data_IF_423880198497
#
_entry.id   IF_423880198497
#
_cell.length_a   1.000
_cell.length_b   1.000
_cell.length_c   1.000
_cell.angle_alpha   90.00
_cell.angle_beta   90.00
_cell.angle_gamma   90.00
#
_symmetry.space_group_name_H-M   'P 1'
#
loop_
_entity.id
_entity.type
_entity.pdbx_description
1 polymer ?
#
# COMPACT_ATOMS: atom_id res chain seq x y z
N UNK A 1 45.71 35.02 6.69
CA UNK A 1 44.49 35.14 7.85
C UNK A 1 43.62 34.21 7.56
N UNK A 2 43.94 32.54 7.85
CA UNK A 2 42.65 31.91 8.24
C UNK A 2 41.25 32.45 8.92
N UNK A 3 40.23 32.19 8.65
CA UNK A 3 39.13 32.19 8.59
C UNK A 3 38.73 31.15 9.16
N UNK A 4 39.08 30.32 10.62
CA UNK A 4 38.51 29.39 11.23
C UNK A 4 37.16 29.59 11.71
N UNK A 5 35.97 29.23 10.67
CA UNK A 5 34.87 29.26 11.17
C UNK A 5 34.55 28.09 12.30
N UNK A 6 34.19 28.09 13.40
CA UNK A 6 33.93 27.19 14.43
C UNK A 6 32.36 26.08 14.40
N UNK A 7 32.95 25.60 13.26
CA UNK A 7 31.57 24.33 12.84
C UNK A 7 31.15 23.39 13.99
N UNK A 8 31.59 23.55 14.90
CA UNK A 8 31.35 22.45 16.22
C UNK A 8 30.16 23.44 16.81
N UNK A 9 29.87 24.55 16.92
CA UNK A 9 29.18 25.45 17.83
C UNK A 9 27.60 25.71 17.31
N UNK A 10 27.88 25.60 15.71
CA UNK A 10 26.84 25.36 14.96
C UNK A 10 26.37 24.31 14.91
N UNK A 11 26.77 23.28 14.99
CA UNK A 11 26.01 21.71 14.96
C UNK A 11 25.71 21.70 16.41
N UNK A 12 26.05 21.64 17.20
CA UNK A 12 25.82 21.99 18.83
C UNK A 12 24.45 22.81 18.51
N UNK A 13 24.35 23.77 18.63
CA UNK A 13 22.62 24.44 18.24
C UNK A 13 22.07 23.75 17.69
N UNK A 14 22.20 23.30 16.73
CA UNK A 14 21.31 22.64 15.75
C UNK A 14 20.98 21.34 16.04
N UNK A 15 21.60 20.49 16.47
CA UNK A 15 21.10 19.41 17.20
C UNK A 15 20.67 19.55 18.53
N UNK A 16 20.85 20.30 19.25
CA UNK A 16 20.20 20.96 20.33
C UNK A 16 18.82 21.42 19.83
N UNK A 17 18.92 21.84 18.83
CA UNK A 17 17.30 22.55 18.19
C UNK A 17 16.55 21.94 17.83
N UNK A 18 17.31 20.54 17.06
CA UNK A 18 16.38 19.13 16.69
C UNK A 18 15.96 18.42 18.12
N UNK A 19 16.84 18.14 19.08
CA UNK A 19 16.41 17.51 20.05
C UNK A 19 15.17 18.34 20.57
N UNK A 20 15.14 19.59 20.92
CA UNK A 20 14.20 20.19 21.55
C UNK A 20 12.47 20.08 20.93
N UNK A 21 12.71 20.09 19.10
CA UNK A 21 11.35 19.67 18.56
C UNK A 21 11.00 18.41 18.70
N UNK A 22 12.06 17.36 18.68
CA UNK A 22 11.49 16.03 19.29
C UNK A 22 10.88 16.07 20.88
N UNK A 23 11.65 16.55 21.73
CA UNK A 23 10.96 16.96 22.85
C UNK A 23 9.93 16.97 23.08
N UNK A 24 9.54 18.43 22.57
CA UNK A 24 8.16 19.22 22.37
C UNK A 24 7.01 18.40 21.58
N UNK A 25 7.59 17.44 20.44
CA UNK A 25 6.58 16.96 19.48
C UNK A 25 6.25 15.78 20.23
N UNK A 26 7.12 14.98 21.25
CA UNK A 26 6.88 13.86 21.80
C UNK A 26 6.00 13.77 23.27
N UNK A 27 6.00 15.40 23.84
CA UNK A 27 5.28 15.75 25.03
C UNK A 27 3.87 16.12 24.42
N UNK A 28 4.20 16.49 23.28
CA UNK A 28 2.60 17.35 22.76
C UNK A 28 1.71 16.11 22.14
N UNK A 29 2.67 14.95 21.75
CA UNK A 29 1.77 13.95 21.22
C UNK A 29 1.79 12.84 22.31
N UNK A 30 2.28 13.02 23.83
CA UNK A 30 2.13 12.13 24.49
C UNK A 30 1.08 12.94 25.82
N UNK A 31 0.78 14.17 25.77
CA UNK A 31 -0.31 15.36 26.81
C UNK A 31 -1.34 14.95 25.85
N UNK A 32 -1.26 14.96 24.49
CA UNK A 32 -2.69 14.81 23.94
C UNK A 32 -3.13 13.60 23.60
N UNK A 33 -2.29 12.74 23.68
CA UNK A 33 -2.72 11.34 23.23
C UNK A 33 -3.21 10.75 24.22
N UNK A 34 -3.05 11.13 25.82
CA UNK A 34 -3.02 11.02 27.44
C UNK A 34 -4.41 11.93 27.29
N UNK A 35 -4.89 13.10 27.05
CA UNK A 35 -6.26 13.37 27.22
C UNK A 35 -7.28 13.03 26.10
N UNK A 36 -6.83 12.90 24.76
CA UNK A 36 -7.59 11.97 23.98
C UNK A 36 -7.83 10.28 24.40
N UNK A 37 -6.87 9.86 25.25
CA UNK A 37 -7.05 8.62 25.38
C UNK A 37 -8.34 8.14 26.49
N UNK A 38 -8.60 9.14 27.37
CA UNK A 38 -8.92 8.88 28.27
C UNK A 38 -10.53 9.71 28.01
N UNK A 39 -10.97 10.22 26.93
CA UNK A 39 -12.20 10.69 26.59
C UNK A 39 -12.31 10.11 25.34
N UNK A 40 -11.69 9.37 24.59
CA UNK A 40 -11.90 8.58 23.58
C UNK A 40 -11.91 7.17 23.84
N UNK A 41 -11.29 6.45 24.97
CA UNK A 41 -11.48 4.74 25.22
C UNK A 41 -12.85 4.89 25.68
N UNK A 42 -13.75 6.18 26.09
CA UNK A 42 -15.09 5.64 26.41
C UNK A 42 -16.05 5.78 25.22
N UNK A 43 -15.75 6.62 24.31
CA UNK A 43 -16.29 6.89 22.66
C UNK A 43 -15.78 6.28 21.42
N UNK A 44 -14.37 6.02 21.22
CA UNK A 44 -14.05 5.03 20.39
C UNK A 44 -13.93 3.46 20.67
N UNK A 45 -13.51 3.67 22.23
CA UNK A 45 -13.27 1.76 22.39
C UNK A 45 -14.85 0.79 22.36
N UNK A 46 -16.10 1.98 22.19
CA UNK A 46 -17.31 1.28 22.01
C UNK A 46 -17.12 0.67 20.67
N UNK A 47 -17.77 0.11 20.20
CA UNK A 47 -17.57 -0.92 18.98
C UNK A 47 -18.90 -0.36 17.94
N UNK A 48 -19.80 0.62 19.08
CA UNK A 48 -20.58 1.67 18.84
C UNK A 48 -20.73 2.59 17.98
N UNK A 49 -18.88 3.25 17.84
CA UNK A 49 -18.45 4.00 16.41
C UNK A 49 -18.44 3.83 15.34
N UNK A 50 -17.82 2.87 15.22
CA UNK A 50 -17.32 2.04 13.75
C UNK A 50 -19.04 1.67 13.20
N UNK A 51 -20.12 1.56 13.86
CA UNK A 51 -21.27 0.64 13.55
C UNK A 51 -21.80 2.39 13.23
N UNK A 52 -22.11 3.34 13.63
CA UNK A 52 -22.36 4.55 13.44
C UNK A 52 -21.90 4.83 12.41
N UNK A 53 -20.71 5.26 12.04
CA UNK A 53 -19.73 5.39 11.25
C UNK A 53 -20.08 4.63 10.21
N UNK A 54 -20.18 3.60 10.11
CA UNK A 54 -20.85 2.63 9.15
C UNK A 54 -22.34 3.04 8.55
N UNK A 55 -23.06 3.13 9.16
CA UNK A 55 -24.45 3.52 9.58
C UNK A 55 -25.07 4.87 9.01
N UNK A 56 -24.37 5.17 9.01
CA UNK A 56 -24.08 7.14 8.35
C UNK A 56 -23.62 7.14 6.71
N UNK A 57 -22.73 6.26 6.83
CA UNK A 57 -22.38 5.62 5.50
C UNK A 57 -23.03 5.26 4.45
N UNK A 58 -24.15 4.18 4.85
CA UNK A 58 -24.46 3.61 4.36
C UNK A 58 -26.10 4.10 4.30
N UNK A 59 -26.59 4.78 5.33
CA UNK A 59 -28.15 5.55 4.94
C UNK A 59 -27.79 6.61 4.17
N UNK A 60 -26.38 7.50 4.02
CA UNK A 60 -26.46 8.44 2.96
C UNK A 60 -26.22 8.42 1.69
N UNK A 61 -26.42 7.10 1.17
CA UNK A 61 -26.04 6.96 -0.32
C UNK A 61 -26.43 5.64 -1.04
N UNK A 62 -27.72 5.17 -0.55
CA UNK A 62 -28.61 4.08 -0.84
C UNK A 62 -27.54 2.69 -1.83
N UNK A 63 -26.28 2.60 -1.76
CA UNK A 63 -25.86 1.59 -1.93
C UNK A 63 -24.87 1.15 -0.72
N UNK A 64 -24.90 0.90 0.24
CA UNK A 64 -24.74 0.15 1.38
C UNK A 64 -24.05 -1.24 1.16
N UNK A 65 -22.76 -1.45 1.40
CA UNK A 65 -22.15 -2.80 1.15
C UNK A 65 -22.57 -3.91 2.32
N UNK A 66 -23.63 -4.38 2.28
CA UNK A 66 -23.86 -5.61 3.49
C UNK A 66 -24.21 -5.00 5.22
N UNK A 67 -25.56 -5.21 5.42
CA UNK A 67 -25.60 -4.86 6.77
C UNK A 67 -25.19 -5.53 7.81
N UNK A 68 -24.20 -6.23 7.60
CA UNK A 68 -23.47 -6.87 8.38
C UNK A 68 -23.48 -6.20 9.94
N UNK A 69 -23.57 -6.92 10.62
CA UNK A 69 -23.55 -6.56 12.61
C UNK A 69 -21.67 -6.57 13.04
N UNK A 70 -21.28 -6.01 12.46
CA UNK A 70 -19.76 -5.93 12.55
C UNK A 70 -18.91 -5.27 14.31
N UNK A 71 -20.49 -5.79 14.95
CA UNK A 71 -20.05 -5.49 16.74
C UNK A 71 -19.13 -6.36 17.31
N UNK A 72 -18.47 -7.40 16.73
CA UNK A 72 -17.58 -8.41 17.87
C UNK A 72 -16.34 -8.24 17.06
N UNK A 73 -14.79 -8.12 17.62
CA UNK A 73 -13.68 -8.50 17.09
C UNK A 73 -13.74 -9.57 16.35
N UNK A 74 -14.83 -10.77 16.72
CA UNK A 74 -14.82 -11.70 15.00
C UNK A 74 -15.12 -11.62 13.98
N UNK A 75 -16.42 -10.75 14.15
CA UNK A 75 -16.96 -10.70 12.99
C UNK A 75 -15.93 -9.72 12.13
N UNK A 76 -15.76 -8.50 12.63
CA UNK A 76 -14.61 -7.73 11.81
C UNK A 76 -13.15 -8.73 11.71
N UNK A 77 -12.66 -9.45 12.07
CA UNK A 77 -11.82 -10.50 11.22
C UNK A 77 -12.33 -11.46 10.26
N UNK A 78 -13.74 -12.08 10.38
CA UNK A 78 -14.67 -13.36 9.60
C UNK A 78 -14.35 -11.75 8.12
N UNK A 79 -15.32 -10.65 8.55
CA UNK A 79 -15.43 -9.65 7.25
C UNK A 79 -14.05 -9.12 6.65
N UNK A 80 -12.87 -8.80 6.98
CA UNK A 80 -12.04 -8.27 6.36
C UNK A 80 -11.67 -8.89 5.49
N UNK A 81 -11.52 -10.20 4.72
CA UNK A 81 -11.17 -10.60 3.73
C UNK A 81 -12.60 -10.37 2.76
N UNK A 82 -13.45 -9.97 2.61
CA UNK A 82 -14.94 -9.77 2.46
C UNK A 82 -14.63 -8.21 1.91
N UNK A 83 -14.05 -7.26 3.05
CA UNK A 83 -14.20 -6.02 2.98
C UNK A 83 -13.06 -5.44 2.21
N UNK A 84 -11.67 -6.46 2.33
CA UNK A 84 -10.62 -6.13 1.66
C UNK A 84 -10.88 -6.49 0.06
N UNK A 85 -11.34 -7.45 -0.29
CA UNK A 85 -11.91 -8.33 -1.97
C UNK A 85 -12.84 -7.30 -2.33
N UNK A 86 -14.03 -6.15 -2.11
CA UNK A 86 -14.35 -5.17 -2.39
C UNK A 86 -14.13 -3.97 -2.09
N UNK A 87 -12.89 -3.72 -1.51
CA UNK A 87 -11.99 -2.84 -1.42
C UNK A 87 -10.69 -2.31 -3.03
N UNK A 88 -10.42 -3.70 -3.13
CA UNK A 88 -9.93 -4.28 -3.92
C UNK A 88 -9.84 -4.42 -5.54
N UNK A 89 -11.20 -4.40 -5.57
CA UNK A 89 -11.92 -5.13 -6.99
C UNK A 89 -13.35 -4.66 -7.10
N UNK A 90 -13.87 -3.56 -6.24
CA UNK A 90 -14.74 -3.05 -6.75
C UNK A 90 -14.52 -1.88 -7.52
N UNK A 91 -15.61 -0.85 -8.41
CA UNK A 91 -16.62 -1.42 -8.17
C UNK A 91 -16.88 -2.44 -9.39
N UNK A 92 -17.44 -3.72 -9.48
CA UNK A 92 -17.53 -4.55 -10.06
C UNK A 92 -18.57 -4.23 -11.63
N UNK A 93 -18.53 -4.72 -12.88
CA UNK A 93 -18.47 -3.86 -14.08
C UNK A 93 -20.24 -4.14 -14.05
N UNK A 94 -20.69 -4.99 -13.63
CA UNK A 94 -22.03 -5.60 -13.10
C UNK A 94 -22.59 -4.48 -12.54
N UNK A 95 -22.28 -4.05 -11.21
CA UNK A 95 -22.66 -3.12 -9.98
C UNK A 95 -22.86 -1.77 -10.88
N UNK A 96 -22.84 -1.34 -11.78
CA UNK A 96 -22.66 -0.19 -12.32
C UNK A 96 -24.20 0.26 -13.12
N UNK A 97 -24.77 1.16 -12.04
CA UNK A 97 -26.23 1.72 -12.22
C UNK A 97 -26.79 3.13 -12.79
N UNK A 98 -25.00 3.96 -12.61
CA UNK A 98 -24.85 5.09 -13.10
C UNK A 98 -24.09 4.97 -14.47
N UNK A 99 -24.04 6.64 -15.22
CA UNK A 99 -23.04 7.14 -16.31
C UNK A 99 -21.91 7.56 -15.61
N UNK A 100 -21.90 7.90 -14.91
CA UNK A 100 -20.68 8.69 -14.01
C UNK A 100 -19.83 7.53 -13.16
N UNK A 101 -20.44 6.22 -12.83
CA UNK A 101 -19.56 4.92 -12.72
C UNK A 101 -19.27 4.13 -13.42
N UNK A 102 -19.55 4.34 -14.47
CA UNK A 102 -18.99 3.92 -15.84
C UNK A 102 -17.93 4.49 -16.28
N UNK A 103 -17.47 6.24 -16.28
CA UNK A 103 -16.28 6.65 -16.55
C UNK A 103 -15.09 5.83 -15.60
N UNK A 104 -15.26 5.07 -14.43
CA UNK A 104 -14.54 4.47 -13.77
C UNK A 104 -13.97 3.53 -14.70
N UNK A 105 -14.69 2.43 -15.30
CA UNK A 105 -14.33 1.25 -15.85
C UNK A 105 -12.52 1.59 -16.72
N UNK A 106 -12.22 2.01 -17.78
CA UNK A 106 -11.28 2.20 -18.26
C UNK A 106 -9.94 2.20 -16.86
N UNK A 107 -10.19 2.98 -15.71
CA UNK A 107 -9.24 2.83 -14.43
C UNK A 107 -9.11 1.21 -13.80
N UNK A 108 -10.54 0.67 -13.58
CA UNK A 108 -10.52 -0.39 -13.24
C UNK A 108 -9.86 -1.53 -13.78
N UNK A 109 -10.12 -1.42 -15.32
CA UNK A 109 -9.30 -2.00 -16.42
C UNK A 109 -7.95 -2.35 -15.97
N UNK A 110 -7.57 -1.20 -16.37
CA UNK A 110 -5.46 -0.69 -16.10
C UNK A 110 -5.11 -1.17 -14.51
N UNK A 111 -6.51 -1.11 -13.50
CA UNK A 111 -5.94 -1.76 -12.26
C UNK A 111 -5.85 -3.13 -12.02
N UNK A 112 -7.07 -3.98 -12.57
CA UNK A 112 -7.05 -5.51 -13.19
C UNK A 112 -5.67 -5.92 -13.21
N UNK A 113 -5.25 -5.37 -14.76
CA UNK A 113 -4.17 -5.46 -15.34
C UNK A 113 -2.60 -5.62 -14.16
N UNK A 114 -3.28 -5.13 -13.56
CA UNK A 114 -1.83 -4.26 -12.42
C UNK A 114 -1.51 -5.60 -11.23
N UNK A 115 -2.62 -5.99 -11.34
CA UNK A 115 -3.30 -7.00 -9.81
C UNK A 115 -1.82 -8.35 -9.74
N UNK A 116 -1.54 -8.71 -11.15
CA UNK A 116 -0.35 -9.71 -11.26
C UNK A 116 0.65 -9.20 -10.58
N UNK A 117 1.09 -7.96 -11.03
CA UNK A 117 2.38 -7.30 -10.82
C UNK A 117 2.15 -6.77 -9.41
N UNK A 118 1.33 -6.28 -8.78
CA UNK A 118 1.86 -6.17 -7.04
C UNK A 118 1.84 -7.02 -6.61
N UNK A 119 1.25 -8.48 -6.75
CA UNK A 119 1.47 -9.64 -6.18
C UNK A 119 3.03 -10.46 -6.57
N UNK A 120 3.53 -10.17 -7.54
CA UNK A 120 5.05 -10.46 -7.63
C UNK A 120 5.66 -9.51 -6.83
N UNK A 121 5.31 -8.13 -6.98
CA UNK A 121 6.47 -7.11 -6.30
C UNK A 121 6.03 -6.98 -4.47
N UNK A 122 4.96 -7.51 -4.38
CA UNK A 122 4.52 -7.38 -2.57
C UNK A 122 5.03 -8.85 -2.31
N UNK A 123 5.09 -10.37 -2.68
CA UNK A 123 5.72 -11.36 -2.78
C UNK A 123 7.40 -11.09 -2.20
N UNK A 124 8.08 -10.43 -3.84
CA UNK A 124 9.09 -9.79 -3.82
C UNK A 124 9.82 -9.31 -2.31
N UNK A 125 9.33 -8.27 -2.02
CA UNK A 125 9.51 -7.45 -0.99
C UNK A 125 9.58 -8.13 0.78
N UNK A 126 8.43 -9.22 0.57
CA UNK A 126 8.30 -9.80 1.84
C UNK A 126 9.34 -10.83 1.64
N UNK A 127 9.88 -11.51 0.60
CA UNK A 127 10.85 -12.90 0.66
C UNK A 127 12.26 -12.08 0.13
N UNK A 128 12.76 -11.31 -0.67
CA UNK A 128 14.00 -10.64 -0.80
C UNK A 128 14.47 -9.71 -0.05
N UNK A 129 13.64 -8.52 0.23
CA UNK A 129 14.13 -7.19 0.53
C UNK A 129 13.30 -6.67 2.43
N UNK A 130 12.69 -7.90 2.85
CA UNK A 130 12.17 -7.26 4.53
C UNK A 130 12.13 -6.46 4.95
N UNK A 131 13.73 -6.35 5.87
CA UNK A 131 14.22 -5.34 6.39
C UNK A 131 13.90 -3.91 5.89
N UNK A 132 14.15 -3.82 4.20
CA UNK A 132 14.17 -2.64 3.66
C UNK A 132 12.56 -2.00 2.95
N UNK A 133 11.75 -3.30 3.38
CA UNK A 133 10.33 -3.10 2.73
C UNK A 133 9.38 -2.33 3.77
N UNK A 134 10.16 -2.97 5.27
CA UNK A 134 8.82 -3.18 6.24
C UNK A 134 8.17 -1.92 6.47
N UNK A 135 8.70 -0.31 6.51
CA UNK A 135 7.97 0.30 7.01
C UNK A 135 6.85 0.53 5.98
N UNK A 136 7.16 0.00 4.70
CA UNK A 136 6.56 0.80 3.70
C UNK A 136 5.06 -0.32 3.41
N UNK A 137 5.68 -1.64 3.98
CA UNK A 137 4.78 -2.94 4.22
C UNK A 137 4.03 -2.44 5.48
N UNK A 138 4.06 -2.47 6.63
CA UNK A 138 3.68 -1.88 7.51
C UNK A 138 2.59 -0.71 7.23
N UNK A 139 2.80 0.20 6.86
CA UNK A 139 1.73 1.57 6.93
C UNK A 139 1.31 0.92 5.39
N UNK A 140 1.28 0.60 4.46
CA UNK A 140 0.27 -0.19 3.27
C UNK A 140 -0.94 -0.98 4.08
N UNK A 141 -0.26 -2.11 4.82
CA UNK A 141 -1.54 -3.18 5.79
C UNK A 141 -2.02 -2.50 6.57
N UNK A 142 -1.40 -1.71 7.13
CA UNK A 142 -2.20 -0.75 8.33
C UNK A 142 -2.95 0.18 7.60
N UNK A 143 -2.74 0.83 6.82
CA UNK A 143 -3.96 1.63 5.51
C UNK A 143 -5.08 0.80 5.18
N UNK A 144 -4.89 -0.09 4.60
CA UNK A 144 -5.85 -1.11 4.33
C UNK A 144 -6.72 -2.00 5.04
N UNK A 145 -6.27 -2.27 6.17
CA UNK A 145 -7.10 -3.03 6.75
C UNK A 145 -7.67 -1.45 7.63
N UNK A 146 -7.31 -0.49 7.78
CA UNK A 146 -8.09 0.48 8.59
C UNK A 146 -9.63 1.00 7.44
N UNK A 147 -9.10 1.39 5.89
CA UNK A 147 -10.28 1.46 5.28
C UNK A 147 -11.06 0.08 5.09
N UNK A 148 -10.37 -1.22 4.84
CA UNK A 148 -11.31 -2.19 4.49
C UNK A 148 -12.36 -2.41 5.97
N UNK A 149 -12.04 -2.08 7.61
CA UNK A 149 -13.04 -2.01 8.59
C UNK A 149 -13.53 -0.55 9.13
N UNK A 150 -13.11 0.37 8.20
CA UNK A 150 -13.97 1.52 8.69
C UNK A 150 -14.74 2.00 7.40
N UNK A 151 -14.94 1.51 6.32
CA UNK A 151 -16.22 1.49 4.86
C UNK A 151 -17.31 0.93 4.78
N UNK A 152 -18.48 1.62 5.28
CA UNK A 152 -19.66 0.57 5.03
C UNK A 152 -20.16 1.80 2.90
N UNK A 153 -19.12 2.20 2.11
CA UNK A 153 -20.28 3.08 1.42
C UNK A 153 -19.16 2.79 0.19
N UNK A 154 -19.85 2.57 -0.95
CA UNK A 154 -18.46 1.92 -2.38
C UNK A 154 -18.56 3.55 -2.72
N UNK A 155 -19.08 4.58 -2.74
CA UNK A 155 -18.77 5.99 -3.30
C UNK A 155 -17.79 6.76 -2.30
N UNK A 156 -17.60 6.25 -0.99
CA UNK A 156 -15.60 6.64 -0.17
C UNK A 156 -14.98 5.91 -0.10
N UNK A 157 -15.32 4.70 -0.46
CA UNK A 157 -14.47 3.59 -1.04
C UNK A 157 -13.64 3.90 -2.50
N UNK A 158 -14.47 4.22 -3.17
CA UNK A 158 -13.72 4.59 -4.44
C UNK A 158 -12.65 6.10 -4.24
N UNK A 159 -13.18 6.54 -3.45
CA UNK A 159 -12.40 8.14 -3.44
C UNK A 159 -11.20 8.12 -2.05
N UNK A 160 -11.12 6.66 -1.28
CA UNK A 160 -9.95 6.57 -0.33
C UNK A 160 -9.07 5.30 -0.97
N UNK A 161 -9.72 4.61 -2.27
CA UNK A 161 -8.66 3.71 -2.91
C UNK A 161 -7.59 4.13 -3.87
N UNK A 162 -7.75 5.52 -4.13
CA UNK A 162 -6.76 6.72 -4.63
C UNK A 162 -5.95 6.92 -4.17
N UNK A 163 -6.14 7.12 -2.55
CA UNK A 163 -5.25 6.78 -1.83
C UNK A 163 -4.10 6.08 -1.28
N UNK A 164 -4.40 4.53 -1.47
CA UNK A 164 -4.26 3.52 -1.43
C UNK A 164 -3.20 3.25 -2.59
N UNK A 165 -4.04 3.30 -3.74
CA UNK A 165 -3.45 3.08 -4.78
C UNK A 165 -2.13 3.31 -5.03
N UNK A 166 -1.63 4.50 -4.57
CA UNK A 166 -0.27 5.37 -4.65
C UNK A 166 1.08 4.86 -4.33
N UNK A 167 0.39 4.20 -2.81
CA UNK A 167 1.42 3.08 -2.19
C UNK A 167 1.62 1.36 -2.87
N UNK A 168 0.15 1.31 -3.19
CA UNK A 168 0.29 -0.05 -3.98
C UNK A 168 0.88 -0.04 -5.47
N UNK A 169 0.61 0.94 -6.38
CA UNK A 169 1.51 1.03 -7.30
C UNK A 169 3.57 1.06 -7.35
N UNK A 170 3.39 1.39 -6.22
CA UNK A 170 5.05 1.41 -5.76
C UNK A 170 5.47 -0.03 -5.78
N UNK A 171 4.36 -1.20 -5.59
CA UNK A 171 4.72 -2.31 -5.45
C UNK A 171 4.73 -2.96 -6.64
N UNK A 172 3.73 -2.86 -7.49
CA UNK A 172 2.92 -2.86 -9.06
C UNK A 172 4.66 -2.54 -9.63
N UNK A 173 5.10 -1.13 -9.97
CA UNK A 173 6.22 -1.45 -10.13
C UNK A 173 7.51 -2.16 -10.10
N UNK A 174 7.63 -2.47 -8.96
CA UNK A 174 8.12 -3.06 -8.52
C UNK A 174 8.44 -4.74 -9.35
N UNK A 175 7.44 -5.49 -9.53
CA UNK A 175 6.73 -6.14 -10.07
C UNK A 175 6.97 -6.35 -11.38
N UNK A 176 6.71 -5.01 -11.83
CA UNK A 176 7.05 -5.22 -13.03
C UNK A 176 8.36 -5.22 -13.74
N UNK A 177 9.28 -4.04 -12.87
CA UNK A 177 10.53 -4.20 -13.08
C UNK A 177 11.57 -5.40 -13.21
N UNK A 178 10.66 -6.45 -12.27
CA UNK A 178 11.38 -7.84 -11.61
C UNK A 178 11.14 -9.01 -13.18
N UNK A 179 9.68 -8.59 -13.78
CA UNK A 179 9.95 -9.35 -14.51
C UNK A 179 10.34 -8.60 -16.23
N UNK A 180 10.91 -7.75 -16.16
CA UNK A 180 11.65 -7.19 -17.49
C UNK A 180 12.72 -7.04 -17.73
N UNK A 181 13.74 -7.70 -15.96
CA UNK A 181 14.51 -8.07 -15.74
C UNK A 181 15.00 -9.29 -15.96
N UNK A 182 14.06 -10.00 -15.54
CA UNK A 182 13.74 -11.71 -16.02
C UNK A 182 13.73 -12.05 -17.50
N UNK A 183 12.86 -11.07 -18.26
CA UNK A 183 12.57 -11.41 -20.05
C UNK A 183 14.51 -11.04 -20.40
N UNK A 184 14.65 -10.10 -20.14
CA UNK A 184 16.13 -9.43 -20.10
C UNK A 184 17.44 -10.46 -19.90
N UNK A 185 17.78 -11.15 -19.14
CA UNK A 185 18.11 -12.25 -18.72
C UNK A 185 18.06 -13.25 -19.33
N UNK A 186 17.30 -13.75 -19.71
CA UNK A 186 16.84 -14.83 -20.99
C UNK A 186 17.22 -14.72 -22.27
N UNK A 187 16.75 -13.40 -22.37
CA UNK A 187 17.67 -13.28 -24.22
C UNK A 187 18.64 -13.30 -24.09
N UNK A 188 19.39 -12.80 -23.03
CA UNK A 188 21.05 -12.56 -22.67
C UNK A 188 21.93 -14.32 -22.91
N UNK A 189 21.07 -14.92 -22.07
CA UNK A 189 21.32 -16.34 -22.00
C UNK A 189 20.99 -17.13 -23.09
N UNK A 190 20.24 -16.72 -24.18
CA UNK A 190 19.91 -17.50 -25.09
C UNK A 190 20.72 -16.63 -26.02
N UNK A 191 21.70 -15.47 -26.48
CA UNK A 191 22.21 -14.64 -26.90
C UNK A 191 23.30 -15.61 -26.76
N UNK A 192 24.13 -16.00 -25.60
CA UNK A 192 25.46 -16.29 -25.37
C UNK A 192 25.24 -17.77 -25.59
N UNK A 193 24.00 -18.64 -25.52
CA UNK A 193 24.14 -20.10 -26.15
C UNK A 193 24.11 -20.33 -27.13
N UNK A 194 23.70 -19.51 -28.24
CA UNK A 194 23.88 -19.25 -29.55
C UNK A 194 25.20 -18.81 -30.27
N UNK A 195 25.79 -17.88 -29.88
CA UNK A 195 26.97 -18.07 -29.65
C UNK A 195 28.41 -19.24 -29.98
N UNK A 196 28.16 -19.40 -28.71
CA UNK A 196 28.84 -20.63 -27.94
C UNK A 196 28.78 -22.29 -28.86
N UNK A 197 27.15 -22.27 -29.44
CA UNK A 197 27.24 -23.37 -30.47
C UNK A 197 27.64 -22.92 -31.55
N UNK A 198 28.22 -21.69 -32.06
CA UNK A 198 27.95 -21.13 -33.67
C UNK A 198 29.97 -21.26 -33.31
N UNK A 199 30.28 -21.04 -32.21
CA UNK A 199 31.70 -21.15 -32.20
C UNK A 199 32.26 -22.65 -31.96
N UNK A 200 31.25 -23.94 -31.02
CA UNK A 200 31.59 -25.08 -31.37
C UNK A 200 31.72 -25.94 -33.05
N UNK A 201 30.12 -25.50 -33.53
CA UNK A 201 30.45 -25.59 -34.76
C UNK A 201 31.47 -25.55 -35.70
N UNK A 202 31.66 -23.95 -35.65
CA UNK A 202 33.05 -23.64 -36.67
C UNK A 202 34.43 -24.56 -35.90
N UNK A 203 34.60 -24.92 -34.31
CA UNK A 203 35.63 -25.51 -34.65
C UNK A 203 35.97 -26.86 -34.74
N UNK A 204 34.44 -27.49 -35.27
CA UNK A 204 34.55 -29.07 -35.21
C UNK A 204 34.57 -28.82 -36.91
N UNK A 205 34.38 -27.60 -37.97
CA UNK A 205 34.33 -27.52 -39.32
C UNK A 205 35.65 -27.45 -39.54
N UNK A 206 37.00 -26.68 -39.07
CA UNK A 206 38.20 -26.46 -38.98
C UNK A 206 39.18 -27.92 -38.61
N UNK A 207 38.40 -28.81 -37.65
CA UNK A 207 39.23 -30.14 -37.27
C UNK A 207 38.48 -31.63 -38.28
N UNK A 208 37.70 -31.28 -39.32
CA UNK A 208 37.23 -32.22 -40.50
C UNK A 208 38.11 -31.91 -41.99
#
# INVERSE_FOLDING_TARGET
MLIGINTERSAQSLVGRFISIIIIGTLLSYGGALRVTQMNIERFGNIEFLKNARKDQSQTADSGFSDTDLSTTEAQITFLPIGLANLMFAPYPWQITSLRSAATLPEMFVWWLSMPFLFIGFWFAITKRFRQTLPVLIFTIMLTIGYSLFQGNAGTAYRQRTQIQVFLFMFIAVGWELKREKKENERIIDSIKKKKLEETIQQMRKDT
#
